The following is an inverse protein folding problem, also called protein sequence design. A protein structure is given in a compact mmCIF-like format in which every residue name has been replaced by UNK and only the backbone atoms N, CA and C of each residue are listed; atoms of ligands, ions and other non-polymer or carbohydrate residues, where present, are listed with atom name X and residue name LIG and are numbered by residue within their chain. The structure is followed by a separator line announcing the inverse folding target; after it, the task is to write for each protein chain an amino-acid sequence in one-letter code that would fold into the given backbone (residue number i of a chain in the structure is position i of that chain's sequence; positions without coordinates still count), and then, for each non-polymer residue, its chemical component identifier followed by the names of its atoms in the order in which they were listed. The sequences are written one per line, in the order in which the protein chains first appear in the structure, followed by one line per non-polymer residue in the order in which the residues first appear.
data_IF_368318324780
#
_entry.id   IF_368318324780
#
_cell.length_a   1.000
_cell.length_b   1.000
_cell.length_c   1.000
_cell.angle_alpha   90.00
_cell.angle_beta   90.00
_cell.angle_gamma   90.00
#
_symmetry.space_group_name_H-M   'P 1'
#
loop_
_entity.id
_entity.type
_entity.pdbx_description
1 polymer ?
#
# COMPACT_ATOMS: atom_id res chain seq x y z
N UNK A 1 -27.41 -66.28 -19.13
CA UNK A 1 -27.34 -64.94 -19.71
C UNK A 1 -26.86 -63.65 -18.21
N UNK A 2 -25.15 -63.59 -18.21
CA UNK A 2 -24.61 -62.80 -17.40
C UNK A 2 -23.99 -61.50 -17.82
N UNK A 3 -25.08 -60.52 -17.25
CA UNK A 3 -24.44 -59.15 -18.11
C UNK A 3 -23.48 -58.44 -16.31
N UNK A 4 -22.47 -58.32 -17.57
CA UNK A 4 -21.47 -57.90 -16.65
C UNK A 4 -21.41 -56.36 -16.81
N UNK A 5 -21.62 -55.86 -15.62
CA UNK A 5 -21.23 -54.44 -15.29
C UNK A 5 -20.22 -53.75 -15.48
N UNK A 6 -19.42 -53.46 -16.48
CA UNK A 6 -18.09 -52.47 -16.11
C UNK A 6 -18.64 -51.05 -15.60
N UNK A 7 -18.26 -50.82 -14.65
CA UNK A 7 -17.99 -49.86 -13.56
C UNK A 7 -16.59 -49.08 -14.01
N UNK A 8 -16.75 -48.37 -15.04
CA UNK A 8 -15.31 -47.48 -15.21
C UNK A 8 -15.38 -46.05 -14.00
N UNK A 9 -14.90 -46.23 -13.41
CA UNK A 9 -14.58 -45.16 -12.07
C UNK A 9 -13.46 -44.03 -12.83
N UNK A 10 -14.22 -42.84 -12.92
CA UNK A 10 -13.13 -41.94 -13.60
C UNK A 10 -12.50 -40.81 -12.07
N UNK A 11 -11.02 -41.57 -12.43
CA UNK A 11 -10.26 -40.50 -11.40
C UNK A 11 -9.93 -39.56 -11.58
N UNK A 12 -10.94 -38.21 -11.06
CA UNK A 12 -10.81 -36.90 -11.32
C UNK A 12 -9.47 -36.56 -10.25
N UNK A 13 -8.51 -36.64 -11.32
CA UNK A 13 -7.27 -36.04 -10.86
C UNK A 13 -7.38 -34.98 -11.08
N UNK A 14 -7.70 -34.18 -9.81
CA UNK A 14 -7.46 -32.29 -9.09
C UNK A 14 -6.21 -32.51 -9.11
N UNK A 15 -5.34 -31.81 -10.29
CA UNK A 15 -4.24 -30.92 -10.13
C UNK A 15 -4.36 -30.51 -8.95
N UNK A 16 -4.36 -30.50 -7.90
CA UNK A 16 -3.73 -29.66 -6.93
C UNK A 16 -2.33 -28.53 -6.89
N UNK A 17 -2.78 -27.71 -8.28
CA UNK A 17 -1.95 -26.50 -8.32
C UNK A 17 -1.54 -25.74 -7.74
N UNK A 18 -0.48 -25.20 -7.13
CA UNK A 18 0.04 -24.49 -6.14
C UNK A 18 -0.90 -23.26 -5.90
N UNK A 19 -0.64 -22.11 -5.49
CA UNK A 19 -1.88 -20.94 -5.26
C UNK A 19 -1.43 -20.36 -6.76
N UNK A 20 -2.66 -20.38 -7.53
CA UNK A 20 -1.72 -19.38 -9.01
C UNK A 20 -1.92 -17.85 -8.75
N UNK A 21 -0.07 -17.48 -9.14
CA UNK A 21 -0.61 -15.79 -8.71
C UNK A 21 -1.70 -15.18 -9.79
N UNK A 22 -2.09 -14.45 -9.17
CA UNK A 22 -3.22 -13.80 -9.56
C UNK A 22 -2.83 -12.92 -11.25
N UNK A 23 -3.61 -13.32 -12.05
CA UNK A 23 -3.22 -12.04 -13.23
C UNK A 23 -3.19 -10.14 -12.68
N UNK A 24 -2.53 -9.60 -13.63
CA UNK A 24 -2.11 -8.35 -13.24
C UNK A 24 -3.58 -7.58 -13.17
N UNK A 25 -4.62 -8.06 -13.75
CA UNK A 25 -6.12 -7.12 -13.75
C UNK A 25 -6.74 -7.13 -12.80
N UNK A 26 -6.35 -8.85 -12.11
CA UNK A 26 -6.99 -9.21 -10.82
C UNK A 26 -6.38 -8.90 -9.68
N UNK A 27 -4.94 -8.88 -9.59
CA UNK A 27 -4.02 -8.10 -8.51
C UNK A 27 -4.33 -6.97 -8.28
N UNK A 28 -4.81 -5.83 -9.39
CA UNK A 28 -5.16 -4.41 -9.64
C UNK A 28 -6.60 -4.16 -8.19
N UNK A 29 -7.87 -5.20 -8.99
CA UNK A 29 -9.01 -5.25 -8.19
C UNK A 29 -8.82 -5.63 -7.07
N UNK A 30 -7.94 -6.79 -6.34
CA UNK A 30 -7.59 -6.96 -5.40
C UNK A 30 -7.07 -6.10 -4.46
N UNK A 31 -5.43 -5.20 -4.85
CA UNK A 31 -5.05 -4.22 -4.39
C UNK A 31 -5.96 -3.00 -3.79
N UNK A 32 -7.16 -2.58 -5.07
CA UNK A 32 -8.00 -1.44 -4.74
C UNK A 32 -9.17 -2.14 -3.40
N UNK A 33 -9.73 -3.10 -3.00
CA UNK A 33 -10.40 -3.58 -2.35
C UNK A 33 -9.37 -3.69 -0.74
N UNK A 34 -8.31 -3.79 -1.15
CA UNK A 34 -7.53 -3.84 -0.10
C UNK A 34 -7.08 -2.76 0.55
N UNK A 35 -7.03 -1.71 -0.29
CA UNK A 35 -6.77 -0.07 0.23
C UNK A 35 -8.26 0.29 0.45
N UNK A 36 -9.07 -0.32 0.17
CA UNK A 36 -10.46 0.37 0.44
C UNK A 36 -10.65 0.07 2.11
N UNK A 37 -10.50 -1.28 1.89
CA UNK A 37 -10.33 -1.90 3.45
C UNK A 37 -9.87 -1.43 4.14
N UNK A 38 -8.23 -1.01 4.59
CA UNK A 38 -7.34 -0.23 5.06
C UNK A 38 -8.25 1.31 5.39
N UNK A 39 -8.34 2.02 4.30
CA UNK A 39 -9.08 3.47 4.38
C UNK A 39 -10.07 3.30 5.28
N UNK A 40 -10.97 2.81 5.11
CA UNK A 40 -12.69 2.58 5.68
C UNK A 40 -12.03 1.69 7.27
N UNK A 41 -11.82 0.74 7.41
CA UNK A 41 -11.60 0.01 8.65
C UNK A 41 -10.95 0.07 9.47
N UNK A 42 -8.90 0.27 8.97
CA UNK A 42 -8.29 0.28 9.65
C UNK A 42 -7.60 2.07 9.96
N UNK A 43 -7.62 2.83 9.15
CA UNK A 43 -7.00 4.15 9.34
C UNK A 43 -8.25 4.63 10.33
N UNK A 44 -9.02 4.98 10.68
CA UNK A 44 -10.07 5.87 11.43
C UNK A 44 -9.74 5.16 12.52
N UNK A 45 -9.03 3.78 12.77
CA UNK A 45 -8.86 3.32 14.18
C UNK A 45 -7.33 3.85 14.64
N UNK A 46 -6.57 4.10 13.76
CA UNK A 46 -5.20 4.21 13.65
C UNK A 46 -5.01 5.75 13.97
N UNK A 47 -5.86 6.48 13.58
CA UNK A 47 -5.99 8.03 13.78
C UNK A 47 -6.89 8.24 14.75
N UNK A 48 -7.52 7.49 15.37
CA UNK A 48 -8.03 7.68 17.29
C UNK A 48 -6.89 7.13 18.16
N UNK A 49 -6.21 5.98 18.05
CA UNK A 49 -4.73 5.37 18.91
C UNK A 49 -4.15 6.23 18.95
N UNK A 50 -3.86 7.23 18.00
CA UNK A 50 -2.38 8.11 17.53
C UNK A 50 -3.10 9.64 18.22
N UNK A 51 -4.32 10.24 17.95
CA UNK A 51 -4.78 11.37 18.12
C UNK A 51 -4.85 11.98 17.37
N UNK A 52 -4.61 11.80 16.16
CA UNK A 52 -4.39 12.58 14.86
C UNK A 52 -6.10 12.58 14.03
N UNK A 53 -6.57 13.97 14.30
CA UNK A 53 -7.44 14.15 13.64
C UNK A 53 -8.03 14.56 12.30
N UNK A 54 -6.47 15.14 11.97
CA UNK A 54 -6.19 15.37 10.36
C UNK A 54 -5.23 14.65 9.79
N UNK A 55 -5.02 13.70 9.06
CA UNK A 55 -3.45 13.66 8.02
C UNK A 55 -3.46 14.13 7.31
N UNK A 56 -2.06 14.79 6.94
CA UNK A 56 -2.27 15.61 5.06
C UNK A 56 -0.85 15.05 4.98
N UNK A 57 -1.16 14.24 4.23
CA UNK A 57 -0.28 13.58 2.88
C UNK A 57 0.00 14.56 1.74
N UNK A 58 1.06 15.07 1.37
CA UNK A 58 1.08 16.23 0.24
C UNK A 58 2.28 14.73 -0.51
N UNK A 59 2.46 15.25 -1.81
CA UNK A 59 3.22 14.56 -2.65
C UNK A 59 3.24 15.36 -3.73
N UNK A 60 4.93 15.11 -4.50
CA UNK A 60 4.74 15.41 -5.76
C UNK A 60 5.33 14.48 -6.85
N UNK A 61 4.70 14.76 -7.88
CA UNK A 61 5.71 14.00 -8.96
C UNK A 61 7.02 13.59 -9.00
N UNK A 62 7.65 12.31 -8.50
CA UNK A 62 9.62 12.14 -9.06
C UNK A 62 9.60 12.22 -7.02
N UNK A 63 8.87 12.59 -6.22
CA UNK A 63 9.35 12.69 -4.78
C UNK A 63 8.13 12.21 -4.25
N UNK A 64 7.85 11.73 -4.11
CA UNK A 64 6.26 11.01 -3.34
C UNK A 64 6.73 10.65 -1.67
N UNK A 65 5.81 10.96 -0.43
CA UNK A 65 6.09 10.49 0.56
C UNK A 65 6.01 8.87 0.49
N UNK A 66 6.53 8.21 1.15
CA UNK A 66 6.37 6.57 1.20
C UNK A 66 5.49 6.10 1.89
N UNK A 67 5.16 6.77 2.49
CA UNK A 67 3.35 6.33 2.76
C UNK A 67 2.60 6.42 1.73
N UNK A 68 2.23 7.59 0.71
CA UNK A 68 2.02 7.97 -0.61
C UNK A 68 1.80 6.40 -1.38
N UNK A 69 2.98 5.86 -1.32
CA UNK A 69 3.26 4.98 -2.20
C UNK A 69 2.36 3.65 -2.18
N UNK A 70 2.06 3.46 -0.50
CA UNK A 70 1.34 2.43 -0.56
C UNK A 70 -0.52 2.69 -0.36
N UNK A 71 -0.64 3.65 -0.78
CA UNK A 71 -1.90 4.06 -1.08
C UNK A 71 -2.23 4.58 -2.90
N UNK A 72 -0.89 4.55 -3.38
CA UNK A 72 -1.49 4.78 -4.72
C UNK A 72 -2.35 3.59 -5.15
N UNK A 73 -3.37 4.32 -6.18
CA UNK A 73 -4.06 3.81 -7.12
C UNK A 73 -3.50 2.62 -8.12
N UNK A 74 -3.50 1.12 -8.09
CA UNK A 74 -2.98 -0.07 -8.50
C UNK A 74 -2.73 0.24 -9.97
N UNK A 75 -3.40 1.25 -11.04
CA UNK A 75 -3.17 0.96 -11.58
C UNK A 75 -1.95 2.71 -12.43
N UNK A 76 -1.57 3.22 -11.00
CA UNK A 76 -1.09 4.61 -11.41
C UNK A 76 0.86 4.09 -10.84
N UNK A 77 1.91 4.51 -12.02
CA UNK A 77 3.21 4.29 -11.49
C UNK A 77 3.36 5.03 -10.24
N UNK A 78 2.77 6.54 -10.14
CA UNK A 78 3.70 7.42 -9.62
C UNK A 78 2.26 8.63 -9.22
N UNK A 79 2.79 9.34 -8.34
CA UNK A 79 1.81 10.41 -8.05
C UNK A 79 2.25 11.59 -9.06
N UNK A 80 0.60 11.80 -9.42
CA UNK A 80 0.99 12.96 -10.72
C UNK A 80 0.85 14.35 -10.00
N UNK A 81 1.52 15.25 -10.39
CA UNK A 81 1.87 17.06 -9.84
C UNK A 81 1.68 16.61 -8.42
N UNK A 82 1.66 17.80 -7.70
CA UNK A 82 1.09 18.02 -6.79
C UNK A 82 -0.01 17.25 -6.07
N UNK A 83 0.05 15.95 -5.33
CA UNK A 83 -0.72 15.13 -4.75
C UNK A 83 -1.07 15.41 -3.12
N UNK A 84 -2.59 16.29 -2.87
CA UNK A 84 -2.25 16.19 -2.02
C UNK A 84 -3.57 15.02 -1.32
N UNK A 85 -3.87 14.04 0.02
CA UNK A 85 -4.49 13.66 0.72
C UNK A 85 -4.56 13.91 1.33
N UNK A 86 -5.97 13.99 2.20
CA UNK A 86 -6.30 14.50 3.49
C UNK A 86 -7.48 13.20 3.51
N UNK A 87 -6.96 13.03 5.03
CA UNK A 87 -8.01 12.19 6.11
C UNK A 87 -8.37 12.87 7.49
N UNK A 88 -9.35 12.75 7.52
CA UNK A 88 -10.08 13.22 8.55
C UNK A 88 -11.08 12.59 9.45
N UNK A 89 -10.99 12.81 11.14
CA UNK A 89 -11.88 12.15 11.96
C UNK A 89 -12.31 12.83 12.85
N UNK A 90 -13.62 13.06 12.99
CA UNK A 90 -14.35 13.90 14.27
C UNK A 90 -14.10 13.15 15.23
N UNK A 91 -13.29 13.10 16.41
CA UNK A 91 -13.52 12.68 17.51
C UNK A 91 -14.57 12.75 17.90
N UNK A 92 -15.66 13.47 17.97
CA UNK A 92 -16.92 13.35 18.75
C UNK A 92 -17.43 12.71 17.83
N UNK A 93 -18.25 13.00 16.66
CA UNK A 93 -18.77 12.14 15.78
C UNK A 93 -18.25 10.96 15.33
N UNK A 94 -17.52 10.25 15.08
CA UNK A 94 -16.25 9.37 14.67
C UNK A 94 -16.72 9.56 12.82
N UNK A 95 -17.05 10.50 12.71
CA UNK A 95 -17.33 11.07 10.96
C UNK A 95 -15.86 10.62 10.30
N UNK A 96 -15.75 9.61 9.26
CA UNK A 96 -14.56 9.91 8.87
C UNK A 96 -14.83 9.75 7.28
N UNK A 97 -13.26 11.00 6.66
CA UNK A 97 -13.19 11.19 5.45
C UNK A 97 -12.17 11.17 5.07
N UNK A 98 -12.22 10.64 4.18
CA UNK A 98 -11.25 10.59 2.91
C UNK A 98 -11.20 11.45 1.46
N UNK A 99 -10.03 12.39 1.21
CA UNK A 99 -10.07 13.47 0.09
C UNK A 99 -9.10 13.72 -0.51
N UNK A 100 -9.09 13.46 -1.68
CA UNK A 100 -7.99 14.39 -2.55
C UNK A 100 -7.91 15.51 -2.91
N UNK A 101 -7.24 16.72 -2.58
CA UNK A 101 -7.04 18.12 -3.42
C UNK A 101 -6.51 18.01 -4.56
N UNK A 102 -7.08 17.51 -5.70
CA UNK A 102 -6.36 17.51 -6.76
C UNK A 102 -7.15 17.05 -8.06
N UNK A 103 -6.85 17.68 -9.01
CA UNK A 103 -7.81 17.77 -10.33
C UNK A 103 -8.71 16.34 -10.74
N UNK A 104 -8.30 15.40 -9.99
CA UNK A 104 -8.86 13.76 -10.28
C UNK A 104 -8.96 13.16 -8.88
N UNK A 105 -9.55 12.35 -9.08
CA UNK A 105 -9.93 11.41 -7.88
C UNK A 105 -8.94 10.68 -7.72
N UNK A 106 -8.32 9.96 -6.57
CA UNK A 106 -6.65 9.27 -6.11
C UNK A 106 -7.48 7.98 -6.10
N UNK A 107 -7.48 7.45 -7.46
CA UNK A 107 -8.36 5.98 -7.52
C UNK A 107 -10.05 6.13 -7.06
N UNK A 108 -10.40 4.66 -7.34
CA UNK A 108 -11.47 4.89 -7.02
C UNK A 108 -11.92 5.20 -5.02
N UNK A 109 -10.94 5.04 -4.49
CA UNK A 109 -11.37 5.33 -2.76
C UNK A 109 -11.09 6.30 -2.30
N UNK A 110 -10.30 7.34 -2.74
CA UNK A 110 -10.83 8.97 -2.62
C UNK A 110 -11.18 9.60 -3.50
N UNK A 111 -12.41 10.32 -3.21
CA UNK A 111 -12.57 11.47 -4.03
C UNK A 111 -11.82 12.69 -4.33
N UNK A 112 -11.84 13.21 -5.63
CA UNK A 112 -11.39 14.70 -5.61
C UNK A 112 -12.80 15.68 -4.93
N UNK A 113 -12.38 16.23 -3.77
CA UNK A 113 -13.55 17.52 -3.74
C UNK A 113 -12.86 18.96 -4.53
N UNK A 114 -11.23 18.86 -4.92
CA UNK A 114 -10.81 20.22 -5.92
C UNK A 114 -11.54 20.68 -6.91
N UNK A 115 -12.39 21.60 -6.82
CA UNK A 115 -12.83 22.66 -8.09
C UNK A 115 -11.88 23.55 -8.34
N UNK A 116 -11.21 23.27 -9.74
CA UNK A 116 -10.45 24.42 -10.10
C UNK A 116 -11.00 25.85 -10.66
N UNK A 117 -11.77 25.50 -11.33
CA UNK A 117 -13.14 26.77 -11.90
C UNK A 117 -13.32 27.77 -10.96
N UNK A 118 -13.81 26.82 -9.79
CA UNK A 118 -14.26 28.00 -8.49
C UNK A 118 -13.12 27.99 -7.35
N UNK A 119 -12.25 27.90 -7.68
CA UNK A 119 -10.89 27.57 -6.50
C UNK A 119 -9.88 27.74 -7.21
N UNK A 120 -8.93 28.79 -8.09
CA UNK A 120 -7.58 28.25 -9.20
C UNK A 120 -6.78 28.03 -8.18
N UNK A 121 -6.44 28.09 -6.70
CA UNK A 121 -5.20 28.07 -6.01
C UNK A 121 -5.87 26.21 -5.16
N UNK A 122 -4.83 25.63 -5.21
CA UNK A 122 -4.96 24.16 -4.24
C UNK A 122 -4.54 24.34 -3.30
N UNK A 123 -3.80 25.37 -2.85
CA UNK A 123 -3.40 25.31 -1.74
C UNK A 123 -4.81 25.95 -0.83
N UNK A 124 -4.99 26.83 -1.50
CA UNK A 124 -6.42 27.51 -0.45
C UNK A 124 -7.29 26.57 -0.59
N UNK A 125 -7.65 25.91 -1.51
CA UNK A 125 -8.68 24.93 -1.20
C UNK A 125 -8.29 23.82 0.22
N UNK A 126 -7.28 23.40 -0.12
CA UNK A 126 -6.60 22.83 1.15
C UNK A 126 -6.99 23.42 2.47
N UNK A 127 -6.55 25.01 3.01
CA UNK A 127 -6.74 25.92 3.94
C UNK A 127 -8.08 25.49 4.08
N UNK A 128 -8.92 25.76 2.96
CA UNK A 128 -10.32 25.86 3.70
C UNK A 128 -10.95 24.38 3.82
N UNK A 129 -10.78 23.35 3.49
CA UNK A 129 -10.77 21.92 4.11
C UNK A 129 -10.20 21.98 5.17
N UNK A 130 -9.24 22.85 5.61
CA UNK A 130 -8.61 22.31 6.76
C UNK A 130 -9.73 23.38 7.57
N UNK A 131 -9.80 24.41 7.44
CA UNK A 131 -10.90 25.43 8.68
C UNK A 131 -12.17 24.74 8.40
N UNK A 132 -12.90 24.15 7.55
CA UNK A 132 -14.16 23.53 7.48
C UNK A 132 -14.46 22.45 8.87
N UNK A 133 -13.33 21.53 8.68
CA UNK A 133 -13.00 20.69 9.75
C UNK A 133 -12.50 21.28 10.93
N UNK A 134 -11.99 21.77 11.27
CA UNK A 134 -11.46 23.01 12.54
C UNK A 134 -10.86 21.38 13.39
N UNK A 135 -9.99 20.63 12.84
CA UNK A 135 -9.13 19.48 13.73
C UNK A 135 -8.30 20.11 14.84
N UNK A 136 -8.13 19.36 16.06
CA UNK A 136 -6.99 19.97 17.03
C UNK A 136 -6.00 19.89 17.01
N UNK A 137 -5.71 18.13 16.14
CA UNK A 137 -4.09 17.82 15.81
C UNK A 137 -4.54 17.84 14.38
N UNK A 138 -3.16 18.11 13.65
CA UNK A 138 -3.13 18.34 12.35
C UNK A 138 -1.61 17.61 11.98
N UNK A 139 -1.48 16.40 12.20
CA UNK A 139 -0.80 15.45 11.33
C UNK A 139 -0.07 15.63 9.94
N UNK A 140 1.27 15.47 10.02
CA UNK A 140 2.33 15.61 8.56
C UNK A 140 3.54 14.64 8.80
N UNK A 141 3.43 14.27 7.50
CA UNK A 141 4.54 13.03 7.80
C UNK A 141 6.25 13.93 7.92
N UNK A 142 6.52 14.29 9.28
CA UNK A 142 7.79 14.77 9.50
C UNK A 142 8.13 13.66 10.62
N UNK A 143 9.55 13.65 10.43
CA UNK A 143 10.34 12.46 11.27
C UNK A 143 11.71 12.33 11.39
N UNK A 144 11.91 13.03 12.90
CA UNK A 144 14.04 12.82 13.03
C UNK A 144 14.98 11.17 13.23
N UNK A 145 13.37 10.38 12.98
CA UNK A 145 14.01 8.81 13.03
C UNK A 145 13.54 7.98 11.94
N UNK A 146 12.38 7.76 11.61
CA UNK A 146 12.00 7.09 10.84
C UNK A 146 11.73 7.77 9.15
N UNK A 147 12.69 7.08 8.14
CA UNK A 147 12.58 7.65 7.13
C UNK A 147 11.37 7.34 6.37
N UNK A 148 10.72 6.47 6.63
CA UNK A 148 9.12 6.11 6.34
C UNK A 148 8.41 6.96 6.57
N UNK A 149 8.63 7.63 7.28
CA UNK A 149 7.26 9.00 8.15
C UNK A 149 7.52 10.46 7.83
N UNK A 150 9.19 10.54 7.03
CA UNK A 150 9.41 11.74 6.71
C UNK A 150 9.85 12.31 5.07
N UNK A 151 8.44 11.84 4.86
CA UNK A 151 8.36 12.17 3.10
C UNK A 151 8.23 13.30 3.13
N UNK A 152 7.62 14.21 3.70
CA UNK A 152 7.14 16.00 3.58
C UNK A 152 8.53 16.55 2.97
N UNK A 153 8.54 17.17 1.72
CA UNK A 153 9.96 17.82 1.57
C UNK A 153 9.81 19.28 1.97
N UNK A 154 10.87 19.92 2.04
CA UNK A 154 10.59 21.13 2.78
C UNK A 154 9.84 22.02 2.19
N UNK A 155 9.82 22.12 0.63
CA UNK A 155 9.08 22.96 0.07
C UNK A 155 7.56 22.75 -0.07
N UNK A 156 7.31 21.63 0.42
CA UNK A 156 5.71 21.40 0.74
C UNK A 156 5.34 21.69 2.01
N UNK A 157 6.31 21.44 3.12
CA UNK A 157 6.24 21.83 4.37
C UNK A 157 5.72 23.40 4.19
N UNK A 158 6.66 24.19 3.72
CA UNK A 158 6.50 25.83 3.75
C UNK A 158 5.40 26.06 3.21
N UNK A 159 5.02 25.74 1.74
CA UNK A 159 4.11 25.89 1.19
C UNK A 159 2.28 25.41 2.19
N UNK A 160 2.28 24.52 2.74
CA UNK A 160 1.80 23.99 3.94
C UNK A 160 1.36 25.38 4.93
N UNK A 161 2.52 25.86 5.39
CA UNK A 161 2.69 26.35 6.56
C UNK A 161 2.41 27.67 6.33
N UNK A 162 2.68 28.17 5.24
CA UNK A 162 2.35 29.67 5.31
C UNK A 162 1.24 29.77 4.41
N UNK A 163 0.34 28.87 3.95
CA UNK A 163 -1.38 29.16 3.97
C UNK A 163 -1.96 29.07 4.86
N UNK A 164 -1.79 28.23 6.35
CA UNK A 164 -1.98 28.13 7.65
C UNK A 164 -2.35 29.34 8.14
N UNK A 165 -3.64 29.60 8.59
CA UNK A 165 -3.76 30.70 9.51
C UNK A 165 -3.14 30.50 10.83
N UNK A 166 -2.90 31.16 12.02
CA UNK A 166 -1.90 31.14 13.11
C UNK A 166 -2.72 30.11 13.92
N UNK A 167 -4.03 29.84 14.07
CA UNK A 167 -4.56 29.03 14.70
C UNK A 167 -4.45 27.71 14.78
N UNK A 168 -4.25 26.88 13.15
CA UNK A 168 -3.63 25.61 12.95
C UNK A 168 -2.54 25.67 12.30
N UNK A 169 -1.64 27.00 12.30
CA UNK A 169 0.08 26.24 12.54
C UNK A 169 0.63 26.01 13.89
N UNK A 170 -0.45 26.25 15.09
CA UNK A 170 0.46 25.35 16.13
C UNK A 170 -0.54 23.83 16.61
N UNK A 171 -1.18 23.85 15.96
CA UNK A 171 -1.73 22.39 15.69
C UNK A 171 -0.90 21.23 14.44
N UNK A 172 0.03 21.81 13.95
CA UNK A 172 0.38 21.11 12.82
C UNK A 172 1.66 19.98 14.02
N UNK A 173 1.11 18.74 13.77
CA UNK A 173 2.21 18.18 14.48
C UNK A 173 3.04 16.93 13.60
N UNK A 174 4.36 16.04 14.11
CA UNK A 174 4.73 14.80 13.44
C UNK A 174 3.20 13.69 13.56
N UNK A 175 3.42 13.26 11.91
CA UNK A 175 2.36 11.77 11.81
C UNK A 175 3.47 10.69 12.38
N UNK A 176 4.67 10.54 12.80
CA UNK A 176 5.38 9.62 12.66
C UNK A 176 4.84 8.42 13.21
N UNK A 177 3.92 8.51 14.27
CA UNK A 177 3.12 7.23 14.88
C UNK A 177 2.40 6.84 14.23
N UNK A 178 1.46 7.40 13.51
CA UNK A 178 0.48 7.68 12.53
C UNK A 178 0.60 6.15 11.15
N UNK A 179 1.81 6.96 10.40
CA UNK A 179 2.34 6.26 9.77
C UNK A 179 3.00 5.18 9.98
N UNK A 180 3.82 5.07 10.91
CA UNK A 180 4.08 3.42 11.26
C UNK A 180 3.32 2.73 11.70
N UNK A 181 2.43 3.32 12.41
CA UNK A 181 1.28 2.25 12.87
C UNK A 181 0.54 2.00 11.41
N UNK A 182 0.51 2.43 10.53
CA UNK A 182 -0.29 2.55 9.02
C UNK A 182 0.61 1.41 8.49
N UNK A 183 1.89 1.32 8.41
CA UNK A 183 2.97 0.46 7.63
C UNK A 183 3.05 -1.30 8.26
N UNK A 184 2.61 -0.84 9.78
CA UNK A 184 2.87 -2.38 10.20
C UNK A 184 1.84 -2.93 10.83
N UNK A 185 0.48 -2.23 10.53
CA UNK A 185 -0.45 -2.85 11.04
C UNK A 185 -0.89 -3.58 9.94
N UNK A 186 -1.38 -4.91 10.29
CA UNK A 186 -2.11 -5.82 9.26
C UNK A 186 -3.58 -6.11 9.45
N UNK A 187 -4.81 -6.05 8.40
CA UNK A 187 -6.68 -6.55 8.29
C UNK A 187 -6.32 -7.79 8.33
N UNK A 188 -7.25 -8.41 8.53
CA UNK A 188 -7.65 -9.94 8.69
C UNK A 188 -7.63 -10.20 7.30
N UNK A 189 -8.10 -9.30 6.73
CA UNK A 189 -8.23 -9.22 4.82
C UNK A 189 -6.94 -9.56 4.16
N UNK A 190 -5.77 -8.73 4.62
CA UNK A 190 -4.41 -9.06 4.12
C UNK A 190 -3.90 -10.28 5.09
N UNK A 191 -4.17 -10.31 6.23
CA UNK A 191 -3.60 -11.67 6.37
C UNK A 191 -4.40 -13.11 6.32
N UNK A 192 -5.28 -13.20 5.63
CA UNK A 192 -5.85 -14.19 4.88
C UNK A 192 -5.06 -14.58 3.27
N UNK A 193 -4.94 -13.09 2.68
CA UNK A 193 -3.62 -13.49 1.53
C UNK A 193 -1.92 -13.43 2.05
N UNK A 194 -1.73 -13.07 3.26
CA UNK A 194 -0.26 -13.30 3.56
C UNK A 194 -0.04 -15.01 3.40
N UNK A 195 -0.78 -15.86 4.01
CA UNK A 195 -0.70 -17.28 4.24
C UNK A 195 -0.64 -17.74 2.41
N UNK A 196 -1.20 -17.07 1.56
CA UNK A 196 -0.94 -17.68 0.48
C UNK A 196 0.65 -17.35 -0.67
N UNK A 197 0.42 -16.00 0.13
CA UNK A 197 2.02 -15.62 -0.21
C UNK A 197 3.35 -16.29 0.08
N UNK A 198 3.14 -16.70 2.00
CA UNK A 198 4.08 -17.71 2.15
C UNK A 198 4.06 -18.67 1.63
N UNK A 199 2.60 -19.08 0.73
CA UNK A 199 2.85 -20.77 0.45
C UNK A 199 4.02 -20.37 -1.20
N UNK A 200 3.39 -19.33 -1.98
CA UNK A 200 4.33 -19.09 -3.16
C UNK A 200 5.58 -19.21 -2.99
N UNK A 201 6.01 -18.26 -2.32
CA UNK A 201 7.64 -17.84 -1.96
C UNK A 201 8.10 -19.61 -0.95
N UNK A 202 7.39 -20.03 -0.27
CA UNK A 202 8.11 -21.71 0.43
C UNK A 202 8.01 -22.72 -1.12
N UNK A 203 7.02 -22.59 -2.28
CA UNK A 203 7.18 -23.03 -3.42
C UNK A 203 8.31 -22.68 -4.14
N UNK A 204 8.59 -21.78 -4.60
CA UNK A 204 9.72 -20.78 -5.40
C UNK A 204 11.29 -21.50 -4.27
N UNK A 205 11.38 -21.70 -3.09
CA UNK A 205 11.94 -21.90 -2.00
C UNK A 205 12.52 -23.59 -2.55
N UNK A 206 11.36 -24.52 -2.69
CA UNK A 206 11.72 -25.64 -2.80
C UNK A 206 12.34 -25.95 -4.27
N UNK A 207 11.47 -25.45 -5.09
CA UNK A 207 12.01 -25.63 -6.71
C UNK A 207 13.12 -25.01 -6.58
N UNK A 208 14.40 -24.05 -6.10
CA UNK A 208 15.49 -23.43 -6.29
C UNK A 208 15.94 -25.21 -5.52
N UNK A 209 15.71 -25.37 -4.46
CA UNK A 209 16.57 -26.41 -4.25
C UNK A 209 16.61 -27.89 -4.39
N UNK A 210 15.74 -28.14 -5.25
CA UNK A 210 15.34 -29.25 -6.03
C UNK A 210 16.69 -29.76 -7.55
N UNK A 211 16.23 -31.11 -7.04
CA UNK A 211 17.19 -31.55 -8.33
C UNK A 211 16.59 -31.22 -9.87
N UNK A 212 15.76 -30.22 -9.80
CA UNK A 212 15.25 -29.54 -11.48
C UNK A 212 16.32 -28.25 -11.32
N UNK A 213 16.84 -27.95 -10.35
CA UNK A 213 17.65 -26.66 -10.58
C UNK A 213 18.95 -27.22 -9.65
N UNK A 214 19.74 -27.75 -9.29
CA UNK A 214 20.86 -28.31 -8.47
C UNK A 214 21.10 -29.60 -8.86
N UNK A 215 22.78 -29.72 -9.63
CA UNK A 215 23.39 -31.15 -9.91
C UNK A 215 24.31 -30.69 -9.13
N UNK A 216 24.68 -31.72 -8.05
CA UNK A 216 25.89 -32.08 -7.27
C UNK A 216 26.72 -31.96 -7.62
N UNK A 217 27.84 -30.97 -7.13
CA UNK A 217 29.38 -31.16 -8.09
C UNK A 217 29.83 -30.10 -9.27
N UNK A 218 28.55 -29.92 -9.71
CA UNK A 218 28.28 -28.77 -10.71
C UNK A 218 27.52 -27.25 -10.56
N UNK A 219 26.39 -27.44 -9.86
CA UNK A 219 25.86 -25.99 -9.54
C UNK A 219 26.54 -25.31 -8.41
N UNK A 220 26.74 -24.41 -9.03
CA UNK A 220 26.89 -23.10 -7.61
C UNK A 220 26.01 -22.61 -7.06
N UNK A 221 26.05 -21.78 -5.85
CA UNK A 221 25.39 -21.16 -4.72
C UNK A 221 25.07 -19.74 -5.48
N UNK A 222 25.72 -19.34 -6.47
CA UNK A 222 25.59 -18.07 -7.17
C UNK A 222 24.72 -18.42 -8.34
N UNK A 223 24.80 -19.49 -8.96
CA UNK A 223 23.63 -20.01 -10.11
C UNK A 223 22.39 -19.93 -9.15
N UNK A 224 22.04 -20.70 -8.46
CA UNK A 224 20.92 -20.73 -7.64
C UNK A 224 20.41 -19.48 -7.18
N UNK A 225 20.98 -18.80 -6.89
CA UNK A 225 20.68 -16.81 -6.42
C UNK A 225 19.93 -16.25 -8.01
N UNK A 226 21.50 -16.50 -9.16
CA UNK A 226 20.41 -16.07 -10.57
C UNK A 226 19.57 -16.56 -10.66
N UNK A 227 18.87 -17.79 -10.67
CA UNK A 227 17.93 -18.64 -11.03
C UNK A 227 16.56 -18.34 -9.96
N UNK A 228 16.90 -18.24 -9.09
CA UNK A 228 15.48 -17.31 -7.99
C UNK A 228 15.27 -16.23 -8.47
N UNK A 229 15.90 -15.41 -8.59
CA UNK A 229 15.91 -14.10 -9.57
C UNK A 229 15.37 -13.98 -10.80
N UNK A 230 15.29 -14.55 -11.62
CA UNK A 230 14.87 -15.10 -12.98
C UNK A 230 13.46 -15.58 -12.62
N UNK A 231 13.38 -16.62 -12.05
CA UNK A 231 12.26 -17.34 -11.70
C UNK A 231 11.00 -16.23 -10.95
N UNK A 232 11.62 -15.67 -10.23
CA UNK A 232 10.37 -14.54 -9.79
C UNK A 232 9.81 -13.67 -10.49
N UNK A 233 10.99 -13.20 -11.18
CA UNK A 233 10.92 -11.82 -12.35
C UNK A 233 9.90 -12.69 -13.20
N UNK A 234 10.00 -13.83 -13.36
CA UNK A 234 8.96 -14.27 -14.97
C UNK A 234 7.79 -14.92 -14.15
N UNK A 235 7.86 -15.00 -13.16
CA UNK A 235 6.20 -14.86 -12.07
C UNK A 235 5.52 -13.23 -11.99
N UNK A 236 6.41 -12.48 -12.35
CA UNK A 236 5.84 -10.95 -12.33
C UNK A 236 5.80 -10.48 -10.46
N UNK A 237 6.88 -11.34 -9.97
CA UNK A 237 6.34 -10.89 -8.09
C UNK A 237 7.84 -9.89 -7.88
N UNK A 238 8.01 -9.30 -7.03
CA UNK A 238 9.42 -8.64 -6.84
C UNK A 238 9.58 -9.11 -5.26
N UNK A 239 10.81 -8.45 -5.11
CA UNK A 239 11.15 -8.92 -3.82
C UNK A 239 12.07 -7.78 -3.12
N UNK A 240 12.06 -8.01 -1.31
CA UNK A 240 12.17 -6.42 -0.92
C UNK A 240 13.75 -6.76 -0.99
N UNK A 241 14.29 -7.84 -1.02
CA UNK A 241 15.64 -7.68 -0.68
C UNK A 241 15.96 -9.00 -1.60
N UNK A 242 17.59 -9.29 -2.16
CA UNK A 242 18.05 -10.50 -3.12
C UNK A 242 18.24 -11.33 -2.19
N UNK A 243 17.18 -12.55 -3.19
CA UNK A 243 17.98 -13.60 -2.63
C UNK A 243 19.44 -13.82 -2.19
N UNK A 244 19.85 -14.85 -1.38
CA UNK A 244 20.92 -15.65 -0.51
C UNK A 244 21.11 -16.55 -0.51
N UNK A 245 22.25 -17.41 -0.92
CA UNK A 245 22.07 -18.69 -0.98
C UNK A 245 23.54 -19.29 -0.58
N UNK A 246 23.83 -20.04 0.45
CA UNK A 246 25.00 -20.57 1.20
C UNK A 246 24.91 -21.77 1.62
N UNK A 247 26.22 -22.34 1.91
CA UNK A 247 26.26 -24.06 2.21
C UNK A 247 26.78 -23.94 3.54
N UNK A 248 25.53 -24.56 4.23
CA UNK A 248 26.02 -24.48 5.95
C UNK A 248 26.85 -25.74 6.36
#
# INVERSE_FOLDING_TARGET
MRKILIITSILFITNINCQDILPLKERAAFINKLQKDRLNNLLPKLMEKTGIDMWVLIAREYNEDPIIKTMLPPTWLNARRTTIVVFSLDSRTKDFNSVAIARYAFGDNIPSIWNKEEQPNQWEALKDYIVSKNPEKIGINTSSYESLADGLSKYHYDQLYNILPSKYKKKVVSAEELAIAWIETRTELEMTVYSQLVEISSAIIREAFSTQVITPGITTTDDVVWWMREKVLALGLDTWFHPSVDVQ
#
